data_IF_606027313305
#
_entry.id   IF_606027313305
#
_cell.length_a   1.000
_cell.length_b   1.000
_cell.length_c   1.000
_cell.angle_alpha   90.00
_cell.angle_beta   90.00
_cell.angle_gamma   90.00
#
_symmetry.space_group_name_H-M   'P 1'
#
loop_
_entity.id
_entity.type
_entity.pdbx_description
1 polymer ?
#
# COMPACT_ATOMS: atom_id res chain seq x y z
N UNK A 1 -2.56 -15.17 14.96
CA UNK A 1 -2.35 -16.53 15.13
C UNK A 1 -1.79 -16.40 16.60
N UNK A 2 -0.17 -16.72 16.60
CA UNK A 2 0.35 -17.00 17.93
C UNK A 2 -0.12 -16.29 19.11
N UNK A 3 0.11 -15.10 19.08
CA UNK A 3 -0.39 -14.35 20.21
C UNK A 3 -1.73 -14.70 21.28
N UNK A 4 -2.53 -14.98 20.15
CA UNK A 4 -4.18 -15.63 20.59
C UNK A 4 -4.43 -16.76 20.81
N UNK A 5 -3.47 -17.38 20.42
CA UNK A 5 -3.80 -18.68 20.59
C UNK A 5 -4.65 -19.48 19.86
N UNK A 6 -5.20 -18.90 18.29
CA UNK A 6 -6.12 -18.98 17.85
C UNK A 6 -5.20 -19.77 15.96
N UNK A 7 -6.60 -20.27 15.56
CA UNK A 7 -5.78 -20.78 14.23
C UNK A 7 -6.04 -19.58 12.69
N UNK A 8 -5.63 -19.67 11.77
CA UNK A 8 -5.59 -18.82 10.88
C UNK A 8 -6.73 -18.18 10.55
N UNK A 9 -7.84 -19.13 10.10
CA UNK A 9 -9.03 -18.25 9.66
C UNK A 9 -9.69 -17.31 10.68
N UNK A 10 -9.81 -17.90 12.04
CA UNK A 10 -10.01 -17.21 13.53
C UNK A 10 -9.30 -16.05 13.47
N UNK A 11 -8.25 -15.80 13.60
CA UNK A 11 -7.13 -14.90 13.58
C UNK A 11 -7.36 -13.98 12.07
N UNK A 12 -7.46 -13.87 11.30
CA UNK A 12 -7.87 -13.46 10.19
C UNK A 12 -9.60 -12.70 10.31
N UNK A 13 -10.31 -13.54 10.95
CA UNK A 13 -11.72 -12.91 11.16
C UNK A 13 -11.58 -11.70 12.02
N UNK A 14 -11.00 -12.55 13.21
CA UNK A 14 -10.37 -11.05 14.54
C UNK A 14 -9.91 -10.04 13.99
N UNK A 15 -8.86 -9.92 12.88
CA UNK A 15 -8.29 -9.16 12.59
C UNK A 15 -9.24 -8.02 11.23
N UNK A 16 -10.05 -8.80 10.56
CA UNK A 16 -10.79 -7.92 9.53
C UNK A 16 -12.03 -7.30 10.22
N UNK A 17 -12.70 -8.25 11.69
CA UNK A 17 -13.63 -7.55 12.84
C UNK A 17 -13.47 -6.54 13.76
N UNK A 18 -11.90 -6.08 13.60
CA UNK A 18 -11.51 -4.57 14.06
C UNK A 18 -12.64 -3.73 13.65
N UNK A 19 -12.86 -2.53 14.45
CA UNK A 19 -13.23 -1.58 14.47
C UNK A 19 -15.16 -1.91 13.80
N UNK A 20 -15.29 -2.69 13.82
CA UNK A 20 -16.68 -3.69 13.36
C UNK A 20 -17.72 -3.89 14.65
N UNK A 21 -18.73 -3.71 14.47
CA UNK A 21 -19.39 -4.02 16.42
C UNK A 21 -19.60 -5.57 16.12
N UNK A 22 -18.76 -6.51 15.54
CA UNK A 22 -18.88 -7.64 15.79
C UNK A 22 -17.56 -8.60 16.60
N UNK A 23 -16.97 -7.72 17.25
CA UNK A 23 -15.81 -8.42 18.27
C UNK A 23 -16.15 -7.54 19.57
N UNK A 24 -16.32 -8.16 20.60
CA UNK A 24 -16.55 -7.45 21.76
C UNK A 24 -14.83 -6.61 22.45
N UNK A 25 -15.56 -5.66 23.48
CA UNK A 25 -14.45 -4.75 23.36
C UNK A 25 -13.17 -5.22 24.22
N UNK A 26 -13.48 -5.76 24.77
CA UNK A 26 -12.46 -6.84 25.64
C UNK A 26 -11.54 -7.30 24.78
N UNK A 27 -12.05 -8.50 23.45
CA UNK A 27 -11.23 -9.33 22.93
C UNK A 27 -10.58 -8.09 21.43
N UNK A 28 -11.31 -7.08 21.19
CA UNK A 28 -10.68 -6.02 20.67
C UNK A 28 -9.33 -5.52 21.11
N UNK A 29 -8.72 -5.02 22.15
CA UNK A 29 -8.27 -4.78 22.77
C UNK A 29 -6.81 -5.83 22.60
N UNK A 30 -7.22 -7.26 23.22
CA UNK A 30 -6.42 -8.16 22.85
C UNK A 30 -5.80 -8.40 21.14
N UNK A 31 -6.25 -8.07 20.67
CA UNK A 31 -6.13 -8.26 18.85
C UNK A 31 -5.62 -6.97 18.70
N UNK A 32 -5.92 -5.25 19.25
CA UNK A 32 -4.91 -4.39 19.25
C UNK A 32 -3.59 -4.68 19.26
N UNK A 33 -3.48 -4.98 20.59
CA UNK A 33 -2.33 -5.17 21.43
C UNK A 33 -1.58 -6.60 20.79
N UNK A 34 -2.06 -7.54 20.10
CA UNK A 34 -1.15 -8.20 19.17
C UNK A 34 -0.68 -7.95 18.14
N UNK A 35 -1.54 -6.81 17.37
CA UNK A 35 -0.92 -6.22 16.15
C UNK A 35 0.16 -5.23 16.32
N UNK A 36 0.38 -4.53 17.45
CA UNK A 36 1.17 -3.78 17.85
C UNK A 36 2.78 -3.81 17.40
N UNK A 37 3.00 -5.45 17.89
CA UNK A 37 4.37 -5.21 17.56
C UNK A 37 4.41 -5.78 15.79
N UNK A 38 3.28 -5.92 15.06
CA UNK A 38 3.62 -5.96 13.85
C UNK A 38 3.80 -4.44 13.26
N UNK A 39 2.86 -3.65 13.51
CA UNK A 39 2.61 -2.34 13.32
C UNK A 39 4.40 -1.19 13.57
N UNK A 40 4.76 -2.14 14.81
CA UNK A 40 5.98 -1.24 15.17
C UNK A 40 7.18 -1.90 13.68
N UNK A 41 7.44 -3.02 14.11
CA UNK A 41 8.07 -4.08 12.93
C UNK A 41 7.64 -3.12 11.03
N UNK A 42 6.16 -2.63 10.80
CA UNK A 42 6.29 -2.17 9.71
C UNK A 42 6.85 -1.07 9.61
N UNK A 43 6.54 0.15 10.26
CA UNK A 43 6.90 1.01 10.58
C UNK A 43 8.78 1.52 10.30
N UNK A 44 9.08 0.76 11.05
CA UNK A 44 10.95 0.59 10.99
C UNK A 44 11.35 -0.23 9.69
N UNK A 45 10.46 -0.59 9.24
CA UNK A 45 10.78 -0.93 7.66
C UNK A 45 10.68 -0.22 6.77
N UNK A 46 8.97 0.77 6.81
CA UNK A 46 9.21 2.14 5.69
C UNK A 46 10.60 2.80 6.16
N UNK A 47 10.74 3.16 7.03
CA UNK A 47 11.89 4.02 7.49
C UNK A 47 13.18 4.09 7.08
N UNK A 48 13.25 2.34 7.35
CA UNK A 48 14.39 1.30 6.41
C UNK A 48 14.55 1.87 4.66
N UNK A 49 13.25 1.56 4.04
CA UNK A 49 12.64 1.44 2.78
C UNK A 49 13.11 2.54 1.92
N UNK A 50 12.51 3.72 2.69
CA UNK A 50 12.78 4.84 2.19
C UNK A 50 14.24 5.66 2.76
N UNK A 51 14.96 5.33 4.05
CA UNK A 51 16.44 5.57 3.84
C UNK A 51 17.46 5.39 2.59
N UNK A 52 16.97 4.16 1.89
CA UNK A 52 18.02 3.70 0.95
C UNK A 52 17.86 4.60 -0.04
N UNK A 53 16.91 5.91 -0.42
CA UNK A 53 17.26 6.76 -1.48
C UNK A 53 17.89 7.80 -1.40
N UNK A 54 18.94 7.35 -1.07
CA UNK A 54 20.06 8.41 -1.18
C UNK A 54 20.34 9.36 -2.10
N UNK A 55 20.12 9.30 -3.46
CA UNK A 55 19.99 10.08 -3.97
C UNK A 55 18.85 11.47 -4.30
N UNK A 56 18.18 11.31 -3.24
CA UNK A 56 16.82 12.62 -3.54
C UNK A 56 17.26 13.34 -2.28
N UNK A 57 17.28 14.78 -2.90
CA UNK A 57 17.58 15.33 -1.66
C UNK A 57 16.49 15.60 -0.54
N UNK A 58 15.18 15.09 -1.30
CA UNK A 58 14.19 15.48 -0.10
C UNK A 58 13.19 14.38 -0.70
N UNK A 59 12.41 13.90 0.24
CA UNK A 59 11.92 12.52 -0.26
C UNK A 59 9.70 13.19 -0.09
N UNK A 60 9.32 12.55 -1.10
CA UNK A 60 7.66 13.32 -1.94
C UNK A 60 6.80 13.19 -0.36
N UNK A 61 6.49 14.35 0.46
CA UNK A 61 5.35 14.62 1.74
C UNK A 61 4.42 13.34 1.30
N UNK A 62 3.77 13.47 0.18
CA UNK A 62 2.29 12.28 -0.31
C UNK A 62 2.66 10.93 -0.10
N UNK A 63 2.30 10.31 0.55
CA UNK A 63 2.40 8.94 0.34
C UNK A 63 1.13 8.05 0.37
N UNK A 64 1.36 6.83 -0.35
CA UNK A 64 -0.01 6.35 -1.12
C UNK A 64 0.21 4.91 -0.69
N UNK A 65 -0.56 4.51 -0.13
CA UNK A 65 -0.80 2.89 0.08
C UNK A 65 -1.64 2.05 -0.33
N UNK A 66 -1.39 0.96 -0.68
CA UNK A 66 -2.35 0.18 -1.73
C UNK A 66 -2.10 -1.17 -1.17
N UNK A 67 -3.28 -2.42 -1.77
CA UNK A 67 -3.36 -3.71 -1.71
C UNK A 67 -4.08 -4.24 -0.47
N UNK A 68 -4.59 -5.54 -0.25
CA UNK A 68 -5.34 -5.71 1.07
C UNK A 68 -4.81 -5.51 2.19
N UNK A 69 -3.64 -5.40 2.27
CA UNK A 69 -2.39 -4.91 3.88
C UNK A 69 -2.63 -3.92 4.56
N UNK A 70 -2.92 -2.87 3.61
CA UNK A 70 -3.47 -1.26 3.52
C UNK A 70 -4.35 -0.86 4.32
N UNK A 71 -5.66 -2.31 4.45
CA UNK A 71 -7.00 -1.92 4.59
C UNK A 71 -6.78 -1.85 6.11
N UNK A 72 -5.69 -2.31 6.67
CA UNK A 72 -6.39 -2.34 8.36
C UNK A 72 -5.91 -1.00 8.75
N UNK A 73 -7.04 0.06 9.28
CA UNK A 73 -6.84 1.16 9.72
C UNK A 73 -5.67 1.13 11.10
N UNK A 74 -5.12 0.89 11.47
CA UNK A 74 -4.46 0.64 13.17
C UNK A 74 -3.04 1.11 12.01
N UNK A 75 -2.47 0.63 10.43
CA UNK A 75 -1.80 0.81 10.24
C UNK A 75 -1.67 2.22 9.84
N UNK A 76 -2.80 3.00 9.18
CA UNK A 76 -3.01 4.38 8.64
C UNK A 76 -2.56 4.85 9.71
N UNK A 77 -3.57 4.54 10.84
CA UNK A 77 -3.01 5.90 12.06
C UNK A 77 -1.68 5.57 12.73
N UNK A 78 -1.25 4.44 12.60
CA UNK A 78 0.34 4.49 12.87
C UNK A 78 1.25 5.57 12.39
N UNK A 79 1.05 4.77 10.73
CA UNK A 79 2.02 5.95 9.65
C UNK A 79 1.71 7.84 10.22
N UNK A 80 0.96 7.69 10.34
CA UNK A 80 0.21 9.13 10.09
C UNK A 80 0.64 10.00 11.91
N UNK A 81 0.57 9.15 12.97
CA UNK A 81 0.88 9.66 14.08
C UNK A 81 2.02 9.28 15.07
N UNK A 82 2.93 8.65 14.33
CA UNK A 82 4.35 8.35 14.53
C UNK A 82 4.70 9.25 14.21
N UNK A 83 6.68 9.37 14.25
CA UNK A 83 7.78 9.91 14.52
C UNK A 83 8.66 9.46 13.42
N UNK A 84 8.48 8.17 12.67
CA UNK A 84 9.78 7.86 12.07
C UNK A 84 9.80 8.47 10.69
N UNK A 85 9.08 9.48 9.95
CA UNK A 85 9.39 10.64 9.25
C UNK A 85 10.27 11.33 9.30
N UNK A 86 10.97 11.55 10.95
CA UNK A 86 11.83 12.59 11.06
C UNK A 86 13.54 12.25 10.75
N UNK A 87 13.66 11.06 10.89
CA UNK A 87 14.91 10.45 10.87
C UNK A 87 15.27 10.55 8.89
N UNK A 88 14.30 10.82 8.08
CA UNK A 88 14.21 11.10 6.91
C UNK A 88 14.61 12.33 5.83
N UNK A 89 15.13 12.39 5.08
CA UNK A 89 15.45 13.67 4.67
C UNK A 89 13.49 14.17 3.65
N UNK A 90 12.56 14.58 4.85
CA UNK A 90 11.27 15.12 4.82
C UNK A 90 11.03 16.76 4.94
N UNK A 91 10.78 17.47 3.68
CA UNK A 91 10.50 19.09 4.25
C UNK A 91 9.62 19.53 5.30
N UNK A 92 8.76 18.43 5.12
CA UNK A 92 7.62 18.31 6.09
C UNK A 92 6.89 16.98 6.58
N UNK A 93 5.99 16.73 7.84
CA UNK A 93 5.33 16.29 7.98
C UNK A 93 4.66 14.82 6.64
N UNK A 94 4.95 14.21 6.02
CA UNK A 94 4.20 13.04 5.66
C UNK A 94 3.09 13.00 5.60
N UNK A 95 2.06 12.70 4.38
CA UNK A 95 0.32 12.66 4.46
C UNK A 95 0.88 11.03 3.84
N UNK A 96 -0.29 10.18 4.71
CA UNK A 96 -0.22 9.09 4.78
C UNK A 96 -1.83 8.62 4.02
N UNK A 97 -2.12 8.07 3.12
CA UNK A 97 -3.61 7.94 2.41
C UNK A 97 -3.64 6.19 2.08
N UNK A 98 -5.01 6.03 1.67
CA UNK A 98 -4.89 5.17 0.50
C UNK A 98 -5.16 5.57 -0.47
N UNK A 99 -4.58 5.13 -1.92
CA UNK A 99 -5.01 6.00 -3.25
C UNK A 99 -6.46 5.39 -3.55
N UNK A 100 -6.77 6.29 -3.91
CA UNK A 100 -8.41 5.94 -4.67
C UNK A 100 -8.29 5.59 -6.59
N UNK A 101 -9.00 4.41 -6.80
CA UNK A 101 -9.34 4.02 -8.29
C UNK A 101 -8.87 5.33 -9.09
N UNK A 102 -10.02 6.21 -8.69
CA UNK A 102 -10.19 7.79 -9.90
C UNK A 102 -8.57 8.26 -10.10
N UNK A 103 -7.80 8.28 -8.84
CA UNK A 103 -6.42 8.59 -9.07
C UNK A 103 -5.08 8.14 -9.66
N UNK A 104 -5.83 6.89 -9.97
CA UNK A 104 -4.56 6.24 -11.26
C UNK A 104 -5.08 6.40 -12.82
N UNK A 105 -4.51 7.50 -13.16
CA UNK A 105 -4.43 7.80 -14.53
C UNK A 105 -4.75 7.28 -15.54
N UNK A 106 -5.63 7.53 -16.54
CA UNK A 106 -5.84 6.54 -18.09
C UNK A 106 -6.49 5.57 -18.40
N UNK A 107 -6.91 5.16 -16.69
CA UNK A 107 -7.59 3.89 -16.57
C UNK A 107 -9.09 4.33 -15.67
N UNK A 108 -9.92 3.40 -16.16
CA UNK A 108 -11.49 3.71 -16.22
C UNK A 108 -12.21 2.17 -15.83
N UNK A 109 -12.71 2.36 -14.73
CA UNK A 109 -13.93 1.83 -14.47
C UNK A 109 -14.51 1.54 -14.96
N UNK A 110 -15.95 0.86 -15.74
CA UNK A 110 -16.62 1.09 -16.24
C UNK A 110 -17.89 0.04 -15.71
N UNK A 111 -17.40 -0.90 -15.01
CA UNK A 111 -18.01 -2.35 -14.60
C UNK A 111 -18.74 -1.48 -13.53
N UNK A 112 -18.03 -0.30 -12.58
CA UNK A 112 -17.99 -0.08 -10.82
C UNK A 112 -18.48 -0.69 -9.90
N UNK A 113 -16.79 -1.69 -10.19
CA UNK A 113 -16.67 -3.22 -8.98
C UNK A 113 -15.40 -2.77 -8.46
N UNK A 114 -14.52 -1.84 -9.18
CA UNK A 114 -13.64 -1.44 -8.80
C UNK A 114 -13.35 -0.14 -7.86
N UNK A 115 -13.35 -0.55 -6.59
CA UNK A 115 -13.92 0.50 -5.65
C UNK A 115 -13.26 1.11 -4.54
N UNK A 116 -11.58 0.36 -4.58
CA UNK A 116 -10.68 0.29 -3.14
C UNK A 116 -9.98 0.33 -3.74
N UNK A 117 -8.64 0.67 -2.87
CA UNK A 117 -7.55 0.73 -3.18
C UNK A 117 -6.84 -0.90 -3.19
N UNK A 118 -7.16 -1.90 -2.80
CA UNK A 118 -6.92 -3.56 -3.02
C UNK A 118 -6.62 -3.56 -4.25
N UNK A 119 -7.76 -2.73 -5.73
CA UNK A 119 -7.94 -2.91 -6.82
C UNK A 119 -6.69 -2.16 -7.81
N UNK A 120 -5.73 -1.13 -6.79
CA UNK A 120 -4.82 -0.35 -7.47
C UNK A 120 -3.57 -1.13 -8.40
N UNK A 121 -3.21 -2.27 -7.66
CA UNK A 121 -2.23 -3.30 -8.03
C UNK A 121 -2.57 -3.76 -9.43
N UNK A 122 -4.16 -4.32 -9.82
CA UNK A 122 -4.04 -4.77 -11.19
C UNK A 122 -4.55 -3.21 -12.33
N UNK A 123 -4.76 -2.40 -12.13
CA UNK A 123 -5.07 -1.32 -12.48
C UNK A 123 -3.60 -0.26 -12.29
N UNK A 124 -2.80 -0.51 -11.99
CA UNK A 124 -1.76 -0.79 -12.28
C UNK A 124 -0.68 -1.08 -13.47
N UNK A 125 -1.02 -2.50 -12.84
CA UNK A 125 -0.55 -3.44 -14.24
C UNK A 125 -1.01 -3.28 -15.50
N UNK A 126 -2.87 -3.08 -15.79
CA UNK A 126 -3.14 -2.67 -16.79
C UNK A 126 -2.63 -1.21 -17.26
N UNK A 127 -2.55 -0.10 -16.27
CA UNK A 127 -1.45 0.91 -17.01
C UNK A 127 -0.06 0.67 -17.83
N UNK A 128 0.41 -0.06 -17.61
CA UNK A 128 1.79 -0.47 -17.88
C UNK A 128 1.91 -1.10 -19.11
N UNK A 129 0.76 -1.82 -19.14
CA UNK A 129 0.07 -2.53 -20.91
C UNK A 129 -0.57 -1.93 -21.62
N UNK A 130 -0.90 -0.49 -21.69
CA UNK A 130 -1.57 0.05 -21.57
C UNK A 130 -0.42 1.09 -22.47
N UNK A 131 0.65 1.55 -21.72
CA UNK A 131 2.33 2.09 -22.12
C UNK A 131 3.11 1.19 -23.28
N UNK A 132 3.10 0.09 -22.72
CA UNK A 132 3.64 -0.85 -23.39
C UNK A 132 3.06 -0.64 -25.04
N UNK A 133 1.93 -1.10 -24.94
CA UNK A 133 1.27 -0.78 -26.63
C UNK A 133 1.44 0.97 -27.46
N UNK A 134 1.45 1.57 -26.65
CA UNK A 134 1.26 2.87 -27.37
C UNK A 134 2.76 3.61 -27.29
N UNK A 135 3.90 3.22 -26.49
CA UNK A 135 4.99 3.37 -27.03
C UNK A 135 5.53 2.79 -28.48
N UNK A 136 4.54 1.62 -28.93
CA UNK A 136 4.31 0.51 -29.41
C UNK A 136 4.21 0.83 -30.83
N UNK A 137 3.91 2.67 -31.45
CA UNK A 137 3.61 2.95 -31.95
C UNK A 137 4.35 2.34 -33.59
N UNK A 138 3.87 1.70 -34.46
CA UNK A 138 3.36 1.52 -35.80
C UNK A 138 4.74 -0.14 -36.26
N UNK A 139 5.60 -0.38 -35.33
CA UNK A 139 6.80 -1.62 -35.51
C UNK A 139 6.24 -2.77 -35.28
N UNK A 140 7.00 -3.72 -35.85
CA UNK A 140 6.98 -5.39 -36.25
C UNK A 140 7.33 -5.76 -35.05
N UNK A 141 8.18 -4.92 -33.77
CA UNK A 141 9.31 -5.50 -32.51
C UNK A 141 8.45 -6.40 -31.69
N UNK A 142 8.82 -6.94 -31.20
CA UNK A 142 8.19 -8.40 -29.96
C UNK A 142 7.94 -7.60 -28.43
N UNK A 143 6.95 -8.13 -28.10
CA UNK A 143 6.54 -7.85 -26.89
C UNK A 143 7.50 -7.24 -25.54
N UNK A 144 8.63 -8.38 -25.97
CA UNK A 144 9.84 -8.43 -25.29
C UNK A 144 11.01 -7.24 -24.95
N UNK A 145 11.09 -6.91 -26.99
CA UNK A 145 12.12 -5.69 -27.01
C UNK A 145 11.26 -4.53 -26.47
N UNK A 146 9.87 -4.65 -26.63
CA UNK A 146 9.21 -3.35 -26.06
C UNK A 146 9.43 -2.96 -25.14
N UNK A 147 9.02 -3.64 -23.50
CA UNK A 147 9.23 -4.13 -22.24
C UNK A 147 10.46 -3.63 -21.73
N UNK A 148 11.69 -4.14 -22.28
CA UNK A 148 12.98 -3.68 -22.39
C UNK A 148 13.54 -2.81 -22.32
N UNK A 149 13.09 -1.95 -23.74
CA UNK A 149 13.36 -0.34 -24.08
C UNK A 149 12.38 0.40 -23.38
N UNK A 150 11.16 0.25 -22.27
CA UNK A 150 10.63 1.44 -21.49
C UNK A 150 11.30 0.91 -20.55
N UNK A 151 12.06 -0.02 -19.57
CA UNK A 151 12.38 -0.34 -18.17
C UNK A 151 13.65 0.47 -18.54
N UNK A 152 14.57 0.94 -19.53
CA UNK A 152 15.66 1.24 -19.52
C UNK A 152 15.46 2.71 -19.07
N UNK A 153 14.61 3.54 -19.09
CA UNK A 153 14.76 5.00 -18.04
C UNK A 153 14.82 4.93 -16.71
#
# INVERSE_FOLDING_TARGET
ERDLGVDFQEAERLKLGLGTNQVSATKEKEIETALEKTLDVWTTGIELALGEFDKLDHLPHQIYLCGGGSSLDMLIDELQNSVWYKALPFTRKPVVSLINPDQVAGITDSTGKVKDHTYITAMGLLRVGLDTMQYAGGGNNTIREKLDKMLRV
#
